data_IF_022740983437
#
_entry.id   IF_022740983437
#
_cell.length_a   1.000
_cell.length_b   1.000
_cell.length_c   1.000
_cell.angle_alpha   90.00
_cell.angle_beta   90.00
_cell.angle_gamma   90.00
#
_symmetry.space_group_name_H-M   'P 1'
#
loop_
_entity.id
_entity.type
_entity.pdbx_description
1 polymer ?
#
# COMPACT_ATOMS: atom_id res chain seq x y z
N UNK A 1 39.15 -47.83 -46.07
CA UNK A 1 40.54 -47.87 -45.74
C UNK A 1 40.91 -46.16 -46.52
N UNK A 2 41.11 -45.54 -45.38
CA UNK A 2 41.91 -44.62 -45.41
C UNK A 2 41.15 -43.51 -46.48
N UNK A 3 41.08 -41.81 -46.30
CA UNK A 3 41.65 -41.06 -45.43
C UNK A 3 41.91 -40.01 -46.66
N UNK A 4 41.47 -38.94 -46.78
CA UNK A 4 41.61 -37.63 -47.50
C UNK A 4 40.98 -36.04 -46.81
N UNK A 5 41.61 -35.60 -45.61
CA UNK A 5 42.22 -34.16 -45.56
C UNK A 5 40.70 -33.24 -45.95
N UNK A 6 40.31 -32.30 -45.25
CA UNK A 6 39.98 -30.95 -44.97
C UNK A 6 40.22 -30.49 -43.76
N UNK A 7 40.94 -29.12 -43.98
CA UNK A 7 41.88 -28.04 -42.88
C UNK A 7 40.57 -27.43 -42.63
N UNK A 8 40.65 -27.07 -41.30
CA UNK A 8 40.29 -25.63 -40.23
C UNK A 8 41.05 -25.50 -39.59
N UNK A 9 41.42 -23.57 -39.99
CA UNK A 9 42.00 -23.40 -38.90
C UNK A 9 41.53 -22.93 -37.25
N UNK A 10 42.79 -22.94 -36.72
CA UNK A 10 42.44 -23.15 -34.79
C UNK A 10 42.99 -21.47 -34.80
N UNK A 11 42.14 -20.37 -34.13
CA UNK A 11 42.64 -19.66 -33.07
C UNK A 11 43.66 -19.85 -31.58
N UNK A 12 44.44 -19.48 -31.37
CA UNK A 12 45.11 -20.32 -30.22
C UNK A 12 45.31 -18.77 -29.37
N UNK A 13 44.97 -18.83 -28.24
CA UNK A 13 45.23 -17.95 -26.99
C UNK A 13 45.65 -18.47 -26.10
N UNK A 14 46.38 -18.38 -25.57
CA UNK A 14 47.92 -18.94 -24.20
C UNK A 14 47.27 -18.52 -23.08
N UNK A 15 46.73 -18.96 -22.20
CA UNK A 15 47.18 -18.71 -20.31
C UNK A 15 47.48 -20.50 -20.02
N UNK A 16 48.55 -20.10 -19.32
CA UNK A 16 48.93 -21.04 -18.68
C UNK A 16 47.40 -21.38 -17.32
N UNK A 17 47.08 -22.76 -16.83
CA UNK A 17 47.36 -24.15 -17.11
C UNK A 17 46.41 -24.76 -17.52
N UNK A 18 46.47 -25.57 -18.55
CA UNK A 18 45.23 -26.81 -18.49
C UNK A 18 44.35 -26.52 -19.65
N UNK A 19 45.10 -27.47 -20.91
CA UNK A 19 44.36 -27.42 -22.09
C UNK A 19 43.26 -28.67 -21.97
N UNK A 20 41.90 -28.64 -22.50
CA UNK A 20 40.81 -29.32 -22.94
C UNK A 20 41.02 -29.30 -24.26
N UNK A 21 40.97 -30.39 -25.13
CA UNK A 21 40.45 -31.13 -26.45
C UNK A 21 39.51 -31.73 -26.13
N UNK A 22 38.13 -31.09 -26.82
CA UNK A 22 36.78 -31.90 -26.63
C UNK A 22 36.44 -32.52 -28.13
N UNK A 23 36.29 -33.98 -28.30
CA UNK A 23 35.55 -35.01 -28.68
C UNK A 23 34.35 -35.42 -28.57
N UNK A 24 33.47 -35.87 -29.38
CA UNK A 24 32.19 -35.75 -28.22
C UNK A 24 31.83 -37.13 -27.33
N UNK A 25 31.16 -36.41 -26.39
CA UNK A 25 30.17 -37.60 -25.70
C UNK A 25 31.42 -38.44 -24.94
N UNK A 26 31.88 -37.80 -23.37
CA UNK A 26 31.82 -38.27 -22.13
C UNK A 26 32.09 -36.76 -21.10
N UNK A 27 32.23 -37.50 -19.90
CA UNK A 27 31.94 -36.94 -18.84
C UNK A 27 33.32 -36.59 -18.64
N UNK A 28 33.87 -35.57 -17.75
CA UNK A 28 34.84 -35.03 -17.15
C UNK A 28 35.38 -35.53 -16.16
N UNK A 29 35.85 -36.58 -15.82
CA UNK A 29 36.17 -37.39 -14.31
C UNK A 29 37.65 -36.85 -14.26
N UNK A 30 37.87 -35.84 -12.83
CA UNK A 30 39.20 -35.40 -12.42
C UNK A 30 39.85 -36.43 -11.84
N UNK A 31 40.73 -36.52 -12.23
CA UNK A 31 42.51 -37.58 -12.30
C UNK A 31 42.33 -38.21 -10.98
N UNK A 32 42.64 -39.32 -10.55
CA UNK A 32 42.24 -39.85 -8.56
C UNK A 32 44.02 -39.28 -8.62
N UNK A 33 44.25 -38.95 -8.03
CA UNK A 33 45.84 -38.73 -6.95
C UNK A 33 45.30 -39.74 -6.07
N UNK A 34 45.93 -40.90 -6.03
CA UNK A 34 46.40 -42.22 -5.17
C UNK A 34 47.89 -41.85 -4.09
N UNK A 35 47.30 -42.05 -2.56
CA UNK A 35 48.16 -42.35 -1.83
C UNK A 35 47.63 -43.49 -0.85
N UNK A 36 49.10 -44.11 -0.63
CA UNK A 36 49.27 -45.68 0.00
C UNK A 36 48.81 -45.42 1.45
N UNK A 37 48.55 -46.46 2.14
CA UNK A 37 48.30 -46.88 3.45
C UNK A 37 48.44 -48.01 3.75
N UNK A 38 49.33 -48.41 5.15
CA UNK A 38 49.41 -50.04 5.50
C UNK A 38 48.52 -49.58 7.25
N UNK A 39 48.35 -50.59 7.79
CA UNK A 39 46.95 -50.71 8.52
C UNK A 39 47.40 -50.71 9.78
N UNK A 40 46.84 -50.23 10.58
CA UNK A 40 45.65 -50.99 11.66
C UNK A 40 45.26 -50.59 12.35
N UNK A 41 43.82 -50.92 12.56
CA UNK A 41 43.06 -51.21 13.48
C UNK A 41 42.16 -50.42 14.70
N UNK A 42 41.16 -49.59 14.52
CA UNK A 42 39.98 -49.87 14.80
C UNK A 42 38.70 -48.71 14.15
N UNK A 43 37.58 -49.59 13.33
CA UNK A 43 35.99 -49.01 13.65
C UNK A 43 35.58 -48.04 12.87
N UNK A 44 35.36 -48.40 11.89
CA UNK A 44 33.97 -47.75 10.95
C UNK A 44 32.83 -46.88 11.91
N UNK A 45 32.01 -46.22 11.32
CA UNK A 45 31.62 -46.12 10.13
C UNK A 45 31.56 -44.94 8.76
N UNK A 46 31.41 -45.64 7.47
CA UNK A 46 31.64 -44.50 6.18
C UNK A 46 30.43 -43.39 6.39
N UNK A 47 31.41 -42.02 6.15
CA UNK A 47 30.72 -40.73 5.41
C UNK A 47 31.62 -40.38 4.65
N UNK A 48 31.55 -40.10 3.37
CA UNK A 48 33.26 -39.44 2.66
C UNK A 48 32.07 -38.06 2.38
N UNK A 49 31.81 -37.16 3.42
CA UNK A 49 31.36 -35.69 3.02
C UNK A 49 32.98 -34.92 2.07
N UNK A 50 32.05 -34.76 1.08
CA UNK A 50 32.59 -33.51 0.38
C UNK A 50 32.54 -32.07 1.11
N UNK A 51 34.02 -32.02 1.54
CA UNK A 51 33.73 -30.71 2.32
C UNK A 51 35.05 -29.99 2.18
N UNK A 52 35.19 -29.39 0.90
CA UNK A 52 36.46 -28.45 1.16
C UNK A 52 35.40 -27.37 0.48
N UNK A 53 35.03 -26.48 1.09
CA UNK A 53 35.17 -24.92 1.00
C UNK A 53 36.03 -24.48 1.19
N UNK A 54 36.88 -23.90 -0.01
CA UNK A 54 37.87 -23.32 -0.43
C UNK A 54 37.62 -21.79 -0.41
N UNK A 55 38.81 -21.28 -0.30
CA UNK A 55 38.55 -19.68 -1.05
C UNK A 55 38.27 -19.78 -2.07
N UNK A 56 38.59 -20.77 -3.24
CA UNK A 56 38.21 -20.62 -4.37
C UNK A 56 36.84 -20.84 -4.94
N UNK A 57 36.15 -21.78 -3.91
CA UNK A 57 34.77 -22.35 -3.74
C UNK A 57 33.81 -21.01 -3.48
N UNK A 58 34.26 -20.17 -2.39
CA UNK A 58 34.05 -19.19 -2.03
C UNK A 58 33.69 -17.69 -2.68
N UNK A 59 34.62 -17.62 -3.88
CA UNK A 59 35.37 -16.68 -4.83
C UNK A 59 33.89 -16.93 -5.92
N UNK A 60 33.86 -18.40 -6.56
CA UNK A 60 32.55 -18.68 -7.12
C UNK A 60 31.32 -18.68 -6.52
N UNK A 61 31.43 -19.04 -5.57
CA UNK A 61 29.65 -18.25 -4.87
C UNK A 61 29.66 -17.25 -5.44
N UNK A 62 30.07 -16.17 -4.62
CA UNK A 62 30.71 -15.03 -4.47
C UNK A 62 30.42 -14.55 -6.04
N UNK A 63 31.00 -15.40 -6.88
CA UNK A 63 30.88 -14.35 -8.43
C UNK A 63 29.42 -15.09 -9.33
N UNK A 64 29.03 -16.21 -8.37
CA UNK A 64 27.54 -16.67 -8.92
C UNK A 64 26.46 -15.53 -8.66
N UNK A 65 26.21 -15.07 -7.45
CA UNK A 65 25.68 -14.03 -6.55
C UNK A 65 25.60 -12.73 -7.21
N UNK A 66 24.60 -12.60 -7.70
CA UNK A 66 24.94 -11.32 -8.24
C UNK A 66 25.09 -10.08 -7.40
N UNK A 67 24.51 -10.46 -6.03
CA UNK A 67 24.83 -8.94 -4.99
C UNK A 67 26.07 -9.32 -3.92
N UNK A 68 27.30 -10.37 -4.62
CA UNK A 68 28.33 -10.39 -3.40
C UNK A 68 29.29 -9.51 -3.47
N UNK A 69 29.46 -8.69 -3.31
CA UNK A 69 30.71 -7.40 -3.27
C UNK A 69 31.89 -8.16 -2.79
N UNK A 70 32.28 -9.02 -1.77
CA UNK A 70 33.05 -9.62 -0.85
C UNK A 70 32.91 -10.90 -0.54
N UNK A 71 33.90 -11.86 0.25
CA UNK A 71 33.06 -13.40 0.45
C UNK A 71 33.99 -12.90 2.01
N UNK A 72 34.06 -13.62 2.93
CA UNK A 72 34.72 -14.04 4.16
C UNK A 72 35.19 -15.64 3.90
N UNK A 73 36.10 -16.55 4.50
CA UNK A 73 36.27 -17.81 4.38
C UNK A 73 37.14 -18.03 5.89
N UNK A 74 36.44 -18.89 6.20
CA UNK A 74 37.38 -19.25 7.83
C UNK A 74 38.01 -20.90 7.81
N UNK A 75 39.12 -20.60 7.29
CA UNK A 75 39.78 -22.12 7.11
C UNK A 75 39.17 -23.30 8.39
N UNK A 76 39.07 -22.77 9.38
CA UNK A 76 38.98 -23.61 10.87
C UNK A 76 37.53 -24.30 10.73
N UNK A 77 36.75 -23.49 10.16
CA UNK A 77 34.78 -23.84 10.23
C UNK A 77 34.86 -24.16 9.15
N UNK A 78 35.50 -24.05 7.84
CA UNK A 78 34.57 -24.17 5.95
C UNK A 78 33.62 -23.72 6.12
N UNK A 79 33.28 -22.34 6.61
CA UNK A 79 31.83 -21.43 6.31
C UNK A 79 32.82 -20.67 5.55
N UNK A 80 31.80 -20.62 4.19
CA UNK A 80 32.06 -19.06 3.67
C UNK A 80 30.51 -18.27 4.23
N UNK A 81 31.29 -16.97 3.86
CA UNK A 81 30.27 -15.73 3.89
C UNK A 81 30.01 -15.47 2.61
N UNK A 82 29.24 -14.79 2.39
CA UNK A 82 28.90 -13.80 1.01
C UNK A 82 28.41 -12.48 1.96
N UNK A 83 29.13 -10.91 1.17
CA UNK A 83 28.56 -10.22 1.81
C UNK A 83 28.15 -9.13 0.86
N UNK A 84 27.07 -8.43 0.57
CA UNK A 84 26.79 -7.11 -0.02
C UNK A 84 27.67 -5.80 0.78
N UNK A 85 28.65 -5.79 0.90
CA UNK A 85 29.55 -4.87 1.27
C UNK A 85 29.09 -3.28 1.12
N UNK A 86 28.41 -2.66 2.24
CA UNK A 86 28.61 -1.06 1.10
C UNK A 86 30.01 -0.72 1.67
N UNK A 87 30.43 0.21 0.21
CA UNK A 87 31.59 -0.16 0.03
C UNK A 87 32.16 1.72 0.56
N UNK A 88 31.28 1.90 1.40
CA UNK A 88 31.37 3.31 2.02
C UNK A 88 32.46 3.09 3.21
N UNK A 89 32.39 2.09 4.35
CA UNK A 89 32.97 1.51 5.20
C UNK A 89 34.49 0.72 5.30
N UNK A 90 34.60 0.64 3.67
CA UNK A 90 36.23 0.27 3.36
C UNK A 90 36.73 1.47 3.23
N UNK A 91 37.50 1.98 4.59
CA UNK A 91 38.54 3.02 4.27
C UNK A 91 39.85 2.76 3.73
N UNK A 92 39.99 3.18 2.62
CA UNK A 92 41.09 3.48 2.21
C UNK A 92 42.81 2.24 2.06
N UNK A 93 42.39 0.76 2.76
CA UNK A 93 43.21 -0.20 2.43
C UNK A 93 42.57 -1.07 1.51
N UNK A 94 43.39 -1.37 0.58
CA UNK A 94 43.09 -2.49 -0.73
C UNK A 94 43.25 -3.98 0.23
N UNK A 95 42.18 -4.46 -0.13
CA UNK A 95 41.81 -5.76 0.47
C UNK A 95 42.46 -7.13 -0.28
N UNK A 96 43.58 -8.29 -0.86
CA UNK A 96 43.34 -8.51 -2.27
C UNK A 96 42.16 -9.94 -1.73
N UNK A 97 41.18 -9.52 -2.14
CA UNK A 97 40.13 -10.60 -2.08
C UNK A 97 40.46 -11.55 -3.48
N UNK A 98 40.40 -12.50 -3.31
CA UNK A 98 40.97 -13.98 -3.90
C UNK A 98 40.72 -13.62 -5.55
N UNK A 99 41.47 -13.93 -7.02
CA UNK A 99 41.25 -13.78 -8.01
C UNK A 99 40.20 -13.10 -9.04
N UNK A 100 39.29 -12.32 -8.64
CA UNK A 100 38.26 -11.67 -9.40
C UNK A 100 38.53 -10.21 -8.45
N UNK A 101 38.82 -9.51 -9.62
CA UNK A 101 39.58 -8.26 -10.22
C UNK A 101 37.97 -7.94 -9.76
N UNK A 102 37.62 -7.34 -8.77
CA UNK A 102 36.73 -6.59 -8.55
C UNK A 102 36.51 -5.05 -9.44
N UNK A 103 36.84 -4.62 -10.61
CA UNK A 103 37.08 -3.79 -11.41
C UNK A 103 36.87 -2.60 -10.37
N UNK A 104 37.14 -2.00 -9.24
CA UNK A 104 36.59 -0.79 -8.95
C UNK A 104 36.59 0.48 -9.85
N UNK A 105 36.66 0.39 -10.80
CA UNK A 105 36.62 1.67 -11.90
C UNK A 105 34.96 1.52 -12.29
N UNK A 106 34.31 0.62 -12.01
CA UNK A 106 32.81 0.24 -12.79
C UNK A 106 31.85 0.87 -11.44
N UNK A 107 31.00 1.93 -12.17
CA UNK A 107 30.05 2.55 -11.02
C UNK A 107 29.06 2.60 -11.63
N UNK A 108 27.94 2.92 -10.69
CA UNK A 108 26.12 3.30 -11.47
C UNK A 108 26.27 4.54 -11.16
N UNK A 109 25.77 5.14 -13.05
CA UNK A 109 25.24 6.54 -12.83
C UNK A 109 23.86 6.90 -12.00
N UNK A 110 22.62 7.67 -12.39
CA UNK A 110 22.12 8.14 -11.97
C UNK A 110 21.19 7.33 -11.80
N UNK A 111 20.39 7.04 -10.61
CA UNK A 111 19.29 6.28 -10.27
C UNK A 111 18.15 5.76 -11.41
N UNK A 112 17.64 4.61 -11.23
CA UNK A 112 16.32 4.27 -12.27
C UNK A 112 14.83 5.47 -12.11
N UNK A 113 14.33 6.29 -12.72
CA UNK A 113 13.55 6.98 -12.66
C UNK A 113 12.12 6.04 -12.23
N UNK A 114 11.66 6.65 -10.90
CA UNK A 114 10.46 6.21 -10.92
C UNK A 114 9.42 7.27 -10.62
N UNK A 115 8.69 6.94 -11.35
CA UNK A 115 7.17 7.82 -11.55
C UNK A 115 6.71 8.28 -10.19
N UNK A 116 6.57 9.28 -9.74
CA UNK A 116 5.85 9.86 -8.32
C UNK A 116 7.15 9.43 -6.62
N UNK A 117 8.44 9.42 -7.46
CA UNK A 117 9.05 9.31 -6.65
C UNK A 117 10.24 10.60 -6.51
N UNK A 118 10.75 10.97 -5.23
CA UNK A 118 10.82 12.38 -4.84
C UNK A 118 12.66 11.75 -5.58
N UNK A 119 13.42 12.96 -6.11
CA UNK A 119 14.66 12.86 -6.16
C UNK A 119 15.41 12.40 -5.36
N UNK A 120 16.44 11.42 -5.35
CA UNK A 120 17.78 10.97 -4.83
C UNK A 120 18.02 11.90 -3.74
N UNK A 121 18.44 12.18 -2.22
CA UNK A 121 18.67 13.25 -1.76
C UNK A 121 19.72 13.31 -1.91
N UNK A 122 20.97 12.58 -2.02
CA UNK A 122 22.27 12.75 -2.70
C UNK A 122 22.66 11.90 -3.81
N UNK A 123 22.54 12.98 -5.20
CA UNK A 123 23.49 12.14 -6.31
C UNK A 123 24.67 11.97 -6.23
N UNK A 124 25.32 10.98 -6.53
CA UNK A 124 26.71 10.89 -6.51
C UNK A 124 27.17 11.20 -7.29
N UNK A 125 28.03 12.72 -7.76
CA UNK A 125 28.68 13.61 -9.17
C UNK A 125 29.54 12.24 -9.79
N UNK A 126 29.99 11.44 -8.93
CA UNK A 126 30.90 10.38 -9.39
C UNK A 126 30.27 8.86 -9.51
N UNK A 127 29.12 8.85 -9.46
CA UNK A 127 28.14 7.84 -9.86
C UNK A 127 28.70 6.91 -8.22
N UNK A 128 27.94 5.77 -8.44
CA UNK A 128 27.69 4.90 -7.11
C UNK A 128 28.94 3.82 -7.17
N UNK A 129 29.54 3.21 -5.80
CA UNK A 129 30.67 2.23 -6.17
C UNK A 129 29.07 0.86 -6.13
N UNK A 130 29.63 0.10 -7.04
CA UNK A 130 29.29 -1.83 -7.03
C UNK A 130 29.13 -2.13 -5.19
N UNK A 131 27.39 -2.74 -4.96
CA UNK A 131 27.54 -3.01 -3.59
C UNK A 131 26.59 -1.77 -3.08
N UNK A 132 26.66 -0.73 -3.21
CA UNK A 132 25.73 -0.01 -2.60
C UNK A 132 24.02 0.30 -2.89
N UNK A 133 23.45 -0.06 -1.66
CA UNK A 133 21.79 0.13 -2.22
C UNK A 133 21.62 1.87 -1.96
N UNK A 134 20.66 1.77 -2.40
CA UNK A 134 19.99 3.57 -2.18
C UNK A 134 18.34 3.31 -2.25
N UNK A 135 18.19 3.55 -1.96
CA UNK A 135 16.54 3.78 -1.22
C UNK A 135 16.00 4.62 -2.13
N UNK A 136 14.71 4.67 -2.36
CA UNK A 136 13.85 5.30 -3.04
C UNK A 136 12.71 6.15 -1.74
N UNK A 137 12.20 7.15 -1.91
CA UNK A 137 11.20 7.85 -0.95
C UNK A 137 9.79 8.29 -2.22
N UNK A 138 9.12 8.12 -2.11
CA UNK A 138 7.44 8.65 -2.48
C UNK A 138 7.52 10.10 -2.42
N UNK A 139 6.64 11.03 -3.43
CA UNK A 139 6.57 12.28 -3.10
C UNK A 139 4.94 12.22 -1.98
N UNK A 140 5.18 13.50 -1.61
CA UNK A 140 3.87 13.57 -0.88
C UNK A 140 2.29 13.00 -1.44
N UNK A 141 1.97 12.16 -0.25
CA UNK A 141 0.83 11.82 -0.90
C UNK A 141 0.32 10.43 -1.51
N UNK A 142 2.05 10.17 -2.04
CA UNK A 142 2.26 8.71 -2.98
C UNK A 142 2.90 7.80 -2.09
N UNK A 143 2.22 6.16 -1.97
CA UNK A 143 2.40 5.38 -1.44
C UNK A 143 3.62 4.06 -2.16
N UNK A 144 4.46 4.29 -1.35
CA UNK A 144 5.90 3.11 -1.89
C UNK A 144 4.94 1.55 -2.21
N UNK A 145 5.19 0.78 -2.90
CA UNK A 145 4.82 -0.35 -2.72
C UNK A 145 5.95 -1.26 -3.96
N UNK A 146 6.51 -2.37 -3.04
CA UNK A 146 7.58 -3.19 -3.72
C UNK A 146 8.69 -2.92 -2.88
N UNK A 147 9.89 -3.36 -3.56
CA UNK A 147 11.37 -3.10 -2.67
C UNK A 147 11.41 -1.67 -3.21
N UNK A 148 11.55 -1.17 -2.10
CA UNK A 148 11.80 0.53 -2.12
C UNK A 148 13.76 1.01 -2.36
N UNK A 149 14.50 -0.33 -2.17
CA UNK A 149 15.68 0.10 -2.82
C UNK A 149 16.25 -0.80 -3.98
N UNK A 150 17.27 0.16 -4.95
CA UNK A 150 18.10 -0.24 -5.67
C UNK A 150 19.36 -0.63 -5.38
N UNK A 151 19.66 -1.79 -5.95
CA UNK A 151 21.22 -2.17 -5.78
C UNK A 151 22.22 -2.08 -6.86
N UNK A 152 23.54 -1.19 -6.35
CA UNK A 152 24.51 -1.30 -7.77
C UNK A 152 25.03 -2.50 -7.93
N UNK A 153 25.06 -2.93 -9.14
CA UNK A 153 25.78 -4.06 -9.57
C UNK A 153 27.70 -4.55 -9.77
N UNK A 154 27.67 -5.11 -9.96
CA UNK A 154 29.40 -5.11 -10.20
C UNK A 154 29.59 -4.95 -11.82
N UNK A 155 28.73 -4.90 -12.47
CA UNK A 155 28.94 -4.45 -13.71
C UNK A 155 28.68 -3.14 -13.72
N UNK A 156 28.78 -2.19 -13.16
CA UNK A 156 27.70 -0.92 -13.04
C UNK A 156 26.65 -0.68 -13.74
N UNK A 157 25.92 -1.37 -13.87
CA UNK A 157 23.76 -1.63 -13.82
C UNK A 157 23.47 -1.32 -12.54
N UNK A 158 21.89 -1.03 -12.76
CA UNK A 158 21.45 -1.26 -11.29
C UNK A 158 20.50 -2.31 -11.59
N UNK A 159 20.31 -2.91 -10.55
CA UNK A 159 19.27 -4.05 -10.23
C UNK A 159 17.94 -3.04 -10.10
N UNK A 160 17.21 -3.92 -11.51
CA UNK A 160 15.58 -3.35 -11.43
C UNK A 160 14.64 -3.48 -10.15
N UNK A 161 14.62 -2.46 -9.60
CA UNK A 161 13.77 -2.14 -8.13
C UNK A 161 12.64 -2.48 -8.43
N UNK A 162 11.60 -3.51 -8.00
CA UNK A 162 9.86 -3.41 -8.32
C UNK A 162 9.47 -2.20 -7.60
N UNK A 163 9.98 -1.12 -7.22
CA UNK A 163 9.37 0.04 -6.54
C UNK A 163 8.58 0.68 -7.57
N UNK A 164 7.62 1.26 -7.15
CA UNK A 164 5.87 1.93 -7.65
C UNK A 164 6.06 3.08 -6.40
N UNK A 165 5.77 4.03 -6.85
CA UNK A 165 5.44 5.38 -6.10
C UNK A 165 4.06 5.69 -6.46
N UNK A 166 2.64 5.42 -6.11
CA UNK A 166 1.17 5.29 -6.39
C UNK A 166 0.65 5.68 -5.59
N UNK A 167 -0.54 6.87 -6.06
CA UNK A 167 -1.25 7.24 -5.87
C UNK A 167 -2.82 6.26 -5.55
N UNK A 168 -3.15 6.08 -3.93
CA UNK A 168 -4.33 5.31 -4.09
C UNK A 168 -5.63 6.16 -4.10
N UNK A 169 -6.64 5.93 -4.36
CA UNK A 169 -7.89 6.89 -4.55
C UNK A 169 -8.36 6.46 -3.51
N UNK A 170 -8.19 5.20 -2.82
CA UNK A 170 -9.13 4.87 -1.58
C UNK A 170 -8.56 4.35 -0.60
N UNK A 171 -9.21 4.20 0.49
CA UNK A 171 -8.46 2.90 1.57
C UNK A 171 -8.75 1.32 1.06
N UNK A 172 -9.78 1.35 0.20
CA UNK A 172 -9.83 -0.52 -0.21
C UNK A 172 -8.56 -0.41 -1.56
N UNK A 173 -8.39 0.42 -2.33
CA UNK A 173 -7.11 0.51 -2.99
C UNK A 173 -6.09 0.44 -2.16
N UNK A 174 -6.21 0.76 -1.35
CA UNK A 174 -4.74 0.66 -0.59
C UNK A 174 -4.48 -0.47 0.01
N UNK A 175 -5.45 -1.32 0.51
CA UNK A 175 -5.33 -1.96 1.32
C UNK A 175 -5.46 -3.57 0.53
N UNK A 176 -5.78 -3.39 -0.90
CA UNK A 176 -5.52 -4.61 -2.14
C UNK A 176 -4.19 -4.42 -2.16
N UNK A 177 -3.36 -3.01 -2.44
CA UNK A 177 -1.72 -2.97 -2.86
C UNK A 177 -0.96 -3.74 -0.98
N UNK A 178 -1.73 -3.85 0.10
CA UNK A 178 -0.83 -3.50 0.82
C UNK A 178 -0.31 -3.03 1.36
N UNK A 179 -0.75 -1.67 1.52
CA UNK A 179 -0.32 -0.90 1.73
C UNK A 179 -0.75 -0.82 3.55
N UNK A 180 0.00 -0.16 4.21
CA UNK A 180 -0.13 -0.01 5.75
C UNK A 180 -1.43 1.47 5.97
N UNK A 181 -2.63 1.06 6.17
CA UNK A 181 -4.00 1.76 5.88
C UNK A 181 -3.90 2.29 7.08
N UNK A 182 -3.33 2.34 8.71
CA UNK A 182 -3.26 3.14 9.57
C UNK A 182 -3.39 4.66 9.47
N UNK A 183 -4.71 4.99 9.76
CA UNK A 183 -5.19 6.27 9.83
C UNK A 183 -3.82 7.51 10.53
N UNK A 184 -4.39 8.94 9.93
CA UNK A 184 -4.49 8.91 8.97
C UNK A 184 -3.52 8.52 7.49
N UNK A 185 -4.35 8.08 6.55
CA UNK A 185 -3.53 8.04 5.30
C UNK A 185 -3.79 8.93 4.23
N UNK A 186 -3.41 8.84 3.67
CA UNK A 186 -2.90 10.20 2.40
C UNK A 186 -4.19 9.24 0.95
N UNK A 187 -4.74 9.81 0.57
CA UNK A 187 -5.50 9.56 -0.30
C UNK A 187 -5.55 10.67 -1.42
N UNK A 188 -5.60 9.81 -2.98
CA UNK A 188 -6.17 11.17 -4.41
C UNK A 188 -6.91 10.69 -4.93
N UNK A 189 -8.53 11.25 -4.53
CA UNK A 189 -9.51 10.82 -4.46
C UNK A 189 -9.67 10.74 -6.78
N UNK A 190 -9.37 12.22 -7.06
CA UNK A 190 -9.50 13.50 -7.95
C UNK A 190 -8.26 13.36 -9.04
N UNK A 191 -8.55 12.23 -10.08
CA UNK A 191 -7.01 12.55 -10.84
C UNK A 191 -6.40 14.17 -10.66
N UNK A 192 -5.12 13.97 -10.89
CA UNK A 192 -4.13 15.33 -10.81
C UNK A 192 -4.65 16.35 -9.72
N UNK A 193 -5.91 15.87 -8.63
CA UNK A 193 -6.67 16.77 -7.59
C UNK A 193 -5.69 16.64 -6.23
N UNK A 194 -5.59 17.30 -5.59
CA UNK A 194 -5.19 17.20 -3.67
C UNK A 194 -5.56 16.15 -3.07
N UNK A 195 -4.13 16.05 -2.45
CA UNK A 195 -4.08 14.75 -1.48
C UNK A 195 -5.56 15.13 -0.63
N UNK A 196 -6.03 14.00 -0.22
CA UNK A 196 -7.17 14.12 1.02
C UNK A 196 -6.49 13.38 2.30
N UNK A 197 -6.55 13.50 3.61
CA UNK A 197 -5.98 12.49 4.73
C UNK A 197 -7.48 11.97 5.43
N UNK A 198 -7.79 10.69 5.06
CA UNK A 198 -8.99 9.73 5.55
C UNK A 198 -8.43 9.07 6.78
N UNK A 199 -9.62 8.61 7.32
CA UNK A 199 -9.74 7.11 8.64
C UNK A 199 -10.03 6.30 7.03
N UNK A 200 -8.98 5.17 7.76
CA UNK A 200 -9.57 3.74 6.84
C UNK A 200 -10.50 2.67 8.38
N UNK A 201 -11.29 2.23 7.83
CA UNK A 201 -12.06 1.40 8.98
C UNK A 201 -12.03 -0.24 8.28
N UNK A 202 -11.44 -1.07 8.89
CA UNK A 202 -11.66 -2.25 8.19
C UNK A 202 -12.78 -3.24 9.06
N UNK A 203 -14.13 -3.47 8.29
CA UNK A 203 -15.55 -4.22 8.52
C UNK A 203 -15.33 -5.76 7.83
N UNK A 204 -16.60 -6.78 8.53
CA UNK A 204 -16.38 -7.84 8.39
C UNK A 204 -16.71 -7.91 6.53
N UNK A 205 -17.16 -6.92 6.37
CA UNK A 205 -18.00 -6.93 4.75
C UNK A 205 -16.89 -5.95 3.49
N UNK A 206 -15.61 -6.01 3.70
CA UNK A 206 -14.97 -4.29 3.33
C UNK A 206 -13.69 -3.40 4.10
N UNK A 207 -13.23 -2.71 3.35
CA UNK A 207 -12.52 -1.50 3.77
C UNK A 207 -13.13 -0.32 3.55
N UNK A 208 -13.18 0.10 4.26
CA UNK A 208 -13.97 2.18 4.11
C UNK A 208 -13.13 2.75 4.32
N UNK A 209 -13.13 4.02 3.93
CA UNK A 209 -13.31 5.37 3.37
C UNK A 209 -13.74 5.72 4.28
N UNK A 210 -13.35 6.87 5.55
CA UNK A 210 -13.98 7.44 6.65
C UNK A 210 -13.42 8.57 6.55
N UNK A 211 -15.07 9.77 6.08
CA UNK A 211 -14.38 11.30 6.23
C UNK A 211 -15.46 11.54 7.44
N UNK A 212 -15.07 12.30 7.98
CA UNK A 212 -15.47 13.29 9.53
C UNK A 212 -15.95 14.48 8.98
N UNK A 213 -16.91 14.95 9.90
CA UNK A 213 -17.25 16.17 9.73
C UNK A 213 -17.16 17.29 10.90
N UNK A 214 -17.73 18.68 11.53
CA UNK A 214 -18.27 19.26 12.52
C UNK A 214 -19.53 18.87 13.42
N UNK A 215 -20.21 18.15 12.68
CA UNK A 215 -21.58 17.69 13.34
C UNK A 215 -21.79 16.26 13.77
N UNK A 216 -20.80 15.28 14.09
CA UNK A 216 -21.05 14.07 14.41
C UNK A 216 -21.21 13.60 15.89
N UNK A 217 -21.24 15.09 16.73
CA UNK A 217 -21.98 14.85 18.09
C UNK A 217 -23.30 15.06 18.25
N UNK A 218 -23.93 14.77 19.20
CA UNK A 218 -25.18 14.69 19.54
C UNK A 218 -25.88 16.36 19.59
N UNK A 219 -26.28 17.16 18.72
CA UNK A 219 -26.65 18.41 18.90
C UNK A 219 -27.74 18.47 19.19
N UNK A 220 -28.13 20.04 20.33
CA UNK A 220 -29.14 20.13 20.61
C UNK A 220 -30.10 20.83 19.17
N UNK A 221 -31.64 21.05 19.14
CA UNK A 221 -31.79 21.79 18.04
C UNK A 221 -33.07 22.76 18.98
N UNK A 222 -32.63 24.30 18.58
CA UNK A 222 -33.93 25.01 19.17
C UNK A 222 -34.06 26.06 18.89
N UNK A 223 -35.12 26.93 19.06
CA UNK A 223 -34.95 28.19 18.35
C UNK A 223 -35.88 28.27 16.82
N UNK A 224 -36.36 27.19 16.67
CA UNK A 224 -36.43 27.55 14.90
C UNK A 224 -38.13 26.83 14.92
N UNK A 225 -39.54 27.67 14.82
CA UNK A 225 -40.37 27.29 14.82
C UNK A 225 -40.65 26.95 13.69
N UNK A 226 -40.70 27.70 12.56
CA UNK A 226 -41.16 27.57 10.85
C UNK A 226 -40.36 26.07 10.26
N UNK A 227 -41.20 25.87 9.52
CA UNK A 227 -40.30 24.18 8.56
C UNK A 227 -38.81 25.21 7.57
N UNK A 228 -37.77 24.32 7.85
CA UNK A 228 -36.25 23.91 7.65
C UNK A 228 -36.01 25.77 7.96
N UNK A 229 -36.29 26.34 9.04
CA UNK A 229 -36.02 27.51 9.48
C UNK A 229 -34.38 27.28 9.88
N UNK A 230 -34.20 25.94 10.65
CA UNK A 230 -33.01 25.73 11.80
C UNK A 230 -32.16 25.24 9.92
N UNK A 231 -30.83 25.55 9.81
CA UNK A 231 -29.98 25.49 9.15
C UNK A 231 -28.96 25.06 9.50
N UNK A 232 -28.15 23.57 9.60
CA UNK A 232 -27.26 22.90 9.95
C UNK A 232 -26.17 22.55 9.24
N UNK A 233 -25.32 23.31 8.60
CA UNK A 233 -24.20 23.24 7.53
C UNK A 233 -23.09 22.01 8.17
N UNK A 234 -22.53 21.45 7.42
CA UNK A 234 -21.90 19.96 7.23
C UNK A 234 -20.56 20.16 6.89
N UNK A 235 -19.53 20.86 7.54
CA UNK A 235 -18.01 20.78 7.44
C UNK A 235 -17.42 19.82 7.43
N UNK A 236 -17.03 19.08 6.44
CA UNK A 236 -15.91 17.70 6.51
C UNK A 236 -14.86 17.86 6.85
N UNK A 237 -13.85 17.14 7.51
CA UNK A 237 -12.70 17.14 7.88
C UNK A 237 -11.43 17.28 6.25
N UNK A 238 -12.27 17.34 5.00
CA UNK A 238 -11.60 16.74 3.93
C UNK A 238 -11.86 18.26 2.87
N UNK A 239 -11.84 19.01 2.16
CA UNK A 239 -12.69 19.78 0.71
C UNK A 239 -14.00 19.18 0.52
N UNK A 240 -14.96 19.92 0.03
CA UNK A 240 -16.80 19.09 -0.02
C UNK A 240 -15.92 18.53 -1.67
N UNK A 241 -15.23 19.04 -2.34
CA UNK A 241 -14.91 18.64 -3.60
C UNK A 241 -14.32 16.90 -3.90
N UNK A 242 -13.29 16.72 -2.30
CA UNK A 242 -12.88 15.56 -2.58
C UNK A 242 -13.66 14.25 -1.69
N UNK A 243 -14.56 14.77 -0.68
CA UNK A 243 -15.24 14.07 -0.33
C UNK A 243 -16.58 13.53 -1.49
N UNK A 244 -16.48 14.10 -2.12
CA UNK A 244 -17.72 13.82 -3.53
C UNK A 244 -16.84 13.08 -4.12
N UNK A 245 -15.36 13.10 -4.24
CA UNK A 245 -14.90 12.69 -5.58
C UNK A 245 -14.35 11.04 -4.89
N UNK A 246 -14.59 10.83 -3.25
CA UNK A 246 -14.34 9.47 -3.04
C UNK A 246 -15.71 8.97 -3.18
N UNK A 247 -17.07 9.53 -2.93
CA UNK A 247 -18.34 8.93 -3.62
C UNK A 247 -17.93 8.21 -4.74
N UNK A 248 -17.88 9.40 -5.59
CA UNK A 248 -17.90 8.71 -7.23
C UNK A 248 -17.19 7.62 -7.70
N UNK A 249 -16.06 7.39 -7.62
CA UNK A 249 -15.16 6.48 -7.40
C UNK A 249 -15.34 4.87 -6.64
N UNK A 250 -16.07 4.96 -5.35
CA UNK A 250 -16.62 4.04 -4.79
C UNK A 250 -18.24 3.42 -5.21
N UNK A 251 -17.84 1.93 -5.19
CA UNK A 251 -18.95 1.24 -5.21
C UNK A 251 -20.27 1.63 -4.64
N UNK A 252 -20.26 1.81 -3.37
CA UNK A 252 -21.06 1.95 -2.32
C UNK A 252 -20.65 2.95 -1.31
N UNK A 253 -21.75 4.05 -0.64
CA UNK A 253 -21.48 4.61 0.58
C UNK A 253 -23.08 4.86 1.36
N UNK A 254 -22.16 5.01 2.37
CA UNK A 254 -23.39 5.20 3.71
C UNK A 254 -23.04 6.45 4.40
N UNK A 255 -24.43 7.27 5.08
CA UNK A 255 -23.98 8.41 5.84
C UNK A 255 -25.19 7.98 7.10
N UNK A 256 -25.25 8.12 8.26
CA UNK A 256 -25.85 7.64 9.42
C UNK A 256 -26.93 8.97 9.64
N UNK A 257 -28.30 9.12 9.82
CA UNK A 257 -28.87 10.05 10.43
C UNK A 257 -29.48 9.70 11.81
N UNK A 258 -29.21 10.18 12.75
CA UNK A 258 -30.27 10.00 13.95
C UNK A 258 -30.93 11.41 14.15
N UNK A 259 -32.23 12.04 13.94
CA UNK A 259 -33.19 12.47 14.48
C UNK A 259 -33.92 11.93 16.01
N UNK A 260 -33.76 12.83 17.23
CA UNK A 260 -34.65 12.76 17.99
C UNK A 260 -35.57 13.68 18.23
N UNK A 261 -36.90 13.31 18.53
CA UNK A 261 -37.57 14.39 19.12
C UNK A 261 -38.70 14.25 19.98
N UNK A 262 -38.92 15.10 21.04
CA UNK A 262 -40.28 15.44 21.87
C UNK A 262 -41.12 16.79 21.71
N UNK A 263 -42.54 16.72 21.32
CA UNK A 263 -43.20 17.43 20.45
C UNK A 263 -42.55 18.23 19.58
N UNK A 264 -41.46 17.39 18.80
CA UNK A 264 -41.48 18.17 16.76
C UNK A 264 -41.67 17.56 15.90
N UNK A 265 -42.76 18.12 15.96
CA UNK A 265 -43.12 17.06 13.91
C UNK A 265 -41.75 17.41 13.27
N UNK A 266 -41.70 15.92 12.89
CA UNK A 266 -40.70 15.72 11.70
C UNK A 266 -40.73 15.69 10.10
N UNK A 267 -42.43 16.93 10.09
CA UNK A 267 -42.58 17.49 8.89
C UNK A 267 -41.46 18.27 8.46
N UNK A 268 -40.89 18.80 9.24
CA UNK A 268 -39.82 20.00 9.05
C UNK A 268 -38.63 19.66 9.08
N UNK A 269 -38.01 18.28 9.36
CA UNK A 269 -37.22 17.63 8.98
C UNK A 269 -36.41 16.70 7.78
N UNK A 270 -35.56 17.71 7.27
CA UNK A 270 -34.61 16.77 6.03
C UNK A 270 -33.35 17.73 5.62
N UNK A 271 -32.67 17.26 5.04
CA UNK A 271 -31.28 17.19 4.39
C UNK A 271 -30.92 17.70 3.15
N UNK A 272 -29.67 18.32 2.79
CA UNK A 272 -29.26 19.02 1.51
C UNK A 272 -28.50 17.98 1.18
N UNK A 273 -28.47 17.10 0.01
CA UNK A 273 -27.59 16.35 -0.69
C UNK A 273 -26.33 17.20 -1.05
N UNK A 274 -25.10 16.43 -2.02
CA UNK A 274 -24.27 16.91 -2.38
C UNK A 274 -24.70 18.00 -3.38
N UNK A 275 -25.54 18.18 -3.80
CA UNK A 275 -25.54 19.17 -5.13
C UNK A 275 -26.38 20.27 -3.73
N UNK A 276 -26.06 20.79 -3.10
CA UNK A 276 -26.88 21.10 -2.15
C UNK A 276 -29.07 20.98 -2.11
N UNK A 277 -29.24 20.57 -3.14
CA UNK A 277 -30.63 20.24 -3.19
C UNK A 277 -31.13 19.23 -1.82
N UNK A 278 -32.77 19.71 -1.30
CA UNK A 278 -33.36 19.14 -0.43
C UNK A 278 -33.87 17.80 -0.99
N UNK A 279 -33.26 16.93 -0.27
CA UNK A 279 -33.98 15.38 0.20
C UNK A 279 -35.13 15.16 -0.36
N UNK A 280 -35.55 14.14 -1.15
CA UNK A 280 -37.32 13.66 -0.66
C UNK A 280 -37.51 12.60 0.03
N UNK A 281 -36.33 11.85 1.05
CA UNK A 281 -36.25 10.96 2.08
C UNK A 281 -35.54 11.59 2.89
N UNK A 282 -35.83 10.87 3.92
CA UNK A 282 -34.88 10.92 5.23
C UNK A 282 -34.44 9.78 5.54
N UNK A 283 -33.95 9.46 6.95
CA UNK A 283 -32.51 8.39 7.36
C UNK A 283 -33.59 7.15 7.28
N UNK A 284 -32.81 6.41 6.09
CA UNK A 284 -33.37 5.00 5.95
C UNK A 284 -34.47 4.99 5.04
N UNK A 285 -34.70 5.95 4.36
CA UNK A 285 -36.02 6.18 3.82
C UNK A 285 -35.87 5.51 2.29
N UNK A 286 -37.14 5.59 1.26
CA UNK A 286 -36.87 5.49 0.01
C UNK A 286 -37.44 6.65 -1.28
N UNK A 287 -35.47 6.96 -1.86
CA UNK A 287 -35.71 7.91 -2.58
C UNK A 287 -36.87 7.79 -3.54
N UNK A 288 -36.97 9.32 -3.87
CA UNK A 288 -38.22 9.18 -5.32
C UNK A 288 -39.66 9.05 -5.09
N UNK A 289 -39.93 8.65 -3.92
CA UNK A 289 -41.46 8.52 -3.36
C UNK A 289 -42.00 9.25 -2.48
N UNK A 290 -41.20 10.51 -2.97
CA UNK A 290 -42.21 12.22 -1.87
C UNK A 290 -42.46 11.46 -0.36
N UNK A 291 -42.72 12.89 0.05
CA UNK A 291 -43.17 13.00 1.52
C UNK A 291 -42.50 12.51 2.39
N UNK A 292 -40.81 12.93 1.92
CA UNK A 292 -39.17 13.28 2.86
C UNK A 292 -39.59 11.63 4.13
N UNK A 293 -40.22 9.98 3.53
CA UNK A 293 -40.71 9.51 3.89
C UNK A 293 -38.65 8.61 4.90
N UNK A 294 -38.81 7.44 6.19
CA UNK A 294 -38.11 7.24 6.70
C UNK A 294 -38.15 6.20 6.64
N UNK A 295 -37.13 5.47 7.77
CA UNK A 295 -37.38 4.05 7.73
C UNK A 295 -37.77 2.93 8.19
N UNK A 296 -39.21 3.74 9.24
CA UNK A 296 -40.61 3.06 9.32
C UNK A 296 -41.62 3.10 8.69
N UNK A 297 -41.05 3.76 7.58
CA UNK A 297 -42.72 3.80 6.45
C UNK A 297 -42.62 2.74 5.77
N UNK A 298 -41.16 1.95 5.59
CA UNK A 298 -40.97 1.09 4.83
C UNK A 298 -41.82 -0.28 5.42
N UNK A 299 -42.41 -0.64 6.53
CA UNK A 299 -42.54 -1.75 7.49
C UNK A 299 -44.13 -1.53 7.76
N UNK A 300 -44.36 0.01 7.57
CA UNK A 300 -45.22 -0.17 8.17
C UNK A 300 -45.07 0.34 9.89
N UNK A 301 -43.96 0.73 10.06
CA UNK A 301 -44.20 0.35 11.57
C UNK A 301 -44.19 2.06 12.06
N UNK A 302 -44.38 3.01 11.69
CA UNK A 302 -44.24 4.54 11.81
C UNK A 302 -45.51 4.63 13.12
N UNK A 303 -45.12 5.13 13.99
CA UNK A 303 -45.90 5.75 15.13
C UNK A 303 -47.54 6.24 14.78
N UNK A 304 -48.84 5.95 14.85
CA UNK A 304 -49.83 6.48 14.51
C UNK A 304 -50.22 6.43 13.13
N UNK A 305 -49.90 5.31 12.47
CA UNK A 305 -49.20 5.17 11.02
C UNK A 305 -48.92 6.76 10.11
N UNK A 306 -48.14 7.38 10.71
CA UNK A 306 -47.48 8.81 10.36
C UNK A 306 -46.17 8.31 9.18
N UNK A 307 -46.00 8.97 8.71
CA UNK A 307 -44.86 9.17 7.73
C UNK A 307 -43.57 8.87 8.41
N UNK A 308 -43.36 9.31 9.59
CA UNK A 308 -42.07 9.25 10.33
C UNK A 308 -42.79 9.25 11.43
N UNK A 309 -41.42 8.75 12.87
CA UNK A 309 -42.10 8.67 13.90
C UNK A 309 -42.09 9.79 14.90
N UNK A 310 -41.02 10.99 14.19
CA UNK A 310 -41.51 12.16 14.47
C UNK A 310 -42.38 13.00 14.10
N UNK A 311 -43.14 12.55 12.98
CA UNK A 311 -44.42 13.23 12.69
C UNK A 311 -45.71 12.87 13.74
N UNK A 312 -45.72 12.25 14.19
CA UNK A 312 -46.13 11.63 15.65
C UNK A 312 -46.87 13.03 16.68
N UNK A 313 -45.62 13.93 16.82
CA UNK A 313 -45.53 15.51 17.76
C UNK A 313 -45.75 14.75 18.90
N UNK A 314 -45.76 13.69 19.23
CA UNK A 314 -45.99 13.22 20.92
C UNK A 314 -45.13 13.30 22.04
N UNK A 315 -45.35 13.90 23.13
CA UNK A 315 -45.01 14.19 24.34
C UNK A 315 -43.99 12.94 24.95
N UNK A 316 -43.35 12.50 24.32
CA UNK A 316 -42.22 10.92 24.27
C UNK A 316 -41.09 11.12 23.55
N UNK A 317 -40.07 11.04 23.53
CA UNK A 317 -39.09 10.88 22.78
C UNK A 317 -38.98 10.10 22.01
N UNK A 318 -38.81 10.12 20.72
CA UNK A 318 -39.51 9.18 19.59
C UNK A 318 -37.78 9.84 18.83
N UNK A 319 -37.85 8.80 17.62
CA UNK A 319 -36.72 9.39 16.55
C UNK A 319 -36.98 8.60 15.46
N UNK A 320 -36.29 8.92 14.39
CA UNK A 320 -36.03 8.64 13.25
C UNK A 320 -34.70 8.19 12.79
N UNK A 321 -34.02 7.24 12.65
CA UNK A 321 -32.82 6.90 12.47
C UNK A 321 -32.98 6.14 11.67
N UNK A 322 -31.80 6.08 10.94
CA UNK A 322 -31.56 5.33 9.73
C UNK A 322 -29.91 5.70 8.68
N UNK A 323 -29.40 5.12 7.75
CA UNK A 323 -28.79 5.14 7.17
C UNK A 323 -28.99 5.81 5.36
N UNK A 324 -28.72 6.72 5.22
CA UNK A 324 -28.70 7.06 3.59
C UNK A 324 -27.55 6.47 2.84
N UNK A 325 -28.19 5.63 1.68
CA UNK A 325 -27.21 5.23 1.21
C UNK A 325 -27.51 5.23 -0.40
N UNK A 326 -28.17 6.21 -1.49
CA UNK A 326 -27.65 6.74 -2.08
C UNK A 326 -26.59 7.70 -2.98
N UNK A 327 -25.90 7.11 -3.15
CA UNK A 327 -24.17 7.41 -3.72
C UNK A 327 -24.22 8.82 -4.21
N UNK A 328 -25.55 8.89 -4.91
CA UNK A 328 -25.21 10.20 -5.59
C UNK A 328 -25.99 11.25 -5.08
N UNK A 329 -26.46 11.51 -3.62
CA UNK A 329 -26.88 12.57 -2.64
C UNK A 329 -25.94 12.17 -1.34
N UNK A 330 -24.96 11.62 -1.03
CA UNK A 330 -23.94 11.53 -0.49
C UNK A 330 -22.87 12.39 -1.00
N UNK A 331 -22.22 13.00 0.14
CA UNK A 331 -22.28 13.23 1.47
C UNK A 331 -23.58 14.44 1.87
N UNK A 332 -24.03 14.23 2.82
CA UNK A 332 -25.53 15.00 3.45
C UNK A 332 -24.06 16.75 3.58
N UNK A 333 -24.80 17.59 3.15
CA UNK A 333 -23.96 19.00 3.04
C UNK A 333 -24.76 19.98 4.38
N UNK A 334 -26.31 20.06 4.75
CA UNK A 334 -26.37 20.39 5.88
C UNK A 334 -27.54 19.51 6.31
N UNK A 335 -28.20 19.60 7.34
CA UNK A 335 -29.31 19.29 7.78
C UNK A 335 -30.42 20.35 8.54
N UNK A 336 -31.60 20.32 7.88
CA UNK A 336 -32.43 20.89 7.67
C UNK A 336 -33.91 20.79 9.11
N UNK A 337 -33.65 21.48 10.06
CA UNK A 337 -34.68 21.07 11.12
C UNK A 337 -35.75 22.87 11.24
N UNK A 338 -36.67 22.25 11.58
CA UNK A 338 -38.14 23.26 12.46
C UNK A 338 -38.77 22.66 13.73
N UNK A 339 -39.98 23.16 13.83
CA UNK A 339 -40.67 22.97 15.40
C UNK A 339 -39.91 22.84 16.82
N UNK A 340 -39.08 23.48 17.20
CA UNK A 340 -38.31 23.84 18.45
C UNK A 340 -38.52 24.74 18.90
N UNK A 341 -39.25 26.08 18.78
CA UNK A 341 -39.45 26.96 19.15
C UNK A 341 -40.06 26.98 20.44
N UNK A 342 -41.28 26.30 20.70
CA UNK A 342 -42.06 26.13 21.81
C UNK A 342 -41.16 25.39 23.32
N UNK A 343 -41.86 25.98 24.17
CA UNK A 343 -41.08 25.66 25.16
C UNK A 343 -41.21 24.77 25.88
N UNK A 344 -41.69 23.51 25.26
CA UNK A 344 -41.32 22.19 25.35
C UNK A 344 -41.48 21.20 24.19
N UNK A 345 -41.11 21.70 23.27
CA UNK A 345 -40.49 20.96 21.92
C UNK A 345 -38.82 20.77 22.01
N UNK A 346 -38.53 19.74 21.94
CA UNK A 346 -37.02 19.79 21.96
C UNK A 346 -36.43 18.61 20.94
N UNK A 347 -35.55 18.89 19.89
CA UNK A 347 -34.78 17.98 18.96
C UNK A 347 -33.48 17.76 19.14
N UNK A 348 -32.88 16.93 18.88
CA UNK A 348 -31.39 15.98 18.81
C UNK A 348 -31.22 15.78 17.35
N UNK A 349 -29.94 16.17 16.96
CA UNK A 349 -29.69 15.75 15.32
C UNK A 349 -27.92 14.57 15.67
N UNK A 350 -27.81 13.81 15.51
CA UNK A 350 -26.84 13.05 15.17
C UNK A 350 -26.11 12.82 13.61
N UNK A 351 -25.24 13.29 12.87
CA UNK A 351 -24.83 12.63 11.86
C UNK A 351 -23.13 11.49 11.84
N UNK A 352 -23.61 11.12 11.13
CA UNK A 352 -22.38 9.78 10.91
C UNK A 352 -21.65 10.34 10.18
N UNK A 353 -20.29 9.76 10.07
CA UNK A 353 -19.28 10.14 8.93
C UNK A 353 -19.81 10.01 7.48
N UNK A 354 -19.43 10.51 6.28
CA UNK A 354 -19.08 9.38 5.26
C UNK A 354 -18.45 8.57 5.00
N UNK A 355 -19.02 7.18 5.41
CA UNK A 355 -18.27 5.58 4.60
C UNK A 355 -18.75 5.36 3.84
N UNK A 356 -17.48 5.04 2.23
CA UNK A 356 -17.62 4.53 1.25
C UNK A 356 -16.90 3.08 1.21
N UNK A 357 -16.63 2.45 0.07
CA UNK A 357 -16.17 1.22 -0.05
C UNK A 357 -16.16 0.80 -0.99
N UNK A 358 -15.43 -0.20 -1.85
CA UNK A 358 -15.55 -1.12 -2.61
C UNK A 358 -14.88 0.10 -3.90
#
# INVERSE_FOLDING_TARGET
MLANVYKLLFLIIIFKSTICVASEGEVCIPRQLKYHTKPDNSAHPTLHTYNYMSKLVCALECSEEPFCTAFSFTEQSRVCKTYGIDIEDLDSQRYEIGTNLYLWSQRCGHLPSVPNASPPTVQSSNGYPAGKRVGYSCVEGAHMVGNGESLCLSNGTWFMSSVKCVFVKTCHEADMLGINISPPIAIRPIDNGAVAYVICERRQDGVYTVIGHNLANRTHITGHETDFSGVFPIEYTVPLELAIGVADISAECEQFIKFECLRSGAHYNSFRTRTGEQADYFAGGVKGQGDNNCACKINNACIGQEICNCNADVGEWKDDTGYNQYKEDLPITAFLGGDTGGSDEEAKITIGSLKCKG
#
